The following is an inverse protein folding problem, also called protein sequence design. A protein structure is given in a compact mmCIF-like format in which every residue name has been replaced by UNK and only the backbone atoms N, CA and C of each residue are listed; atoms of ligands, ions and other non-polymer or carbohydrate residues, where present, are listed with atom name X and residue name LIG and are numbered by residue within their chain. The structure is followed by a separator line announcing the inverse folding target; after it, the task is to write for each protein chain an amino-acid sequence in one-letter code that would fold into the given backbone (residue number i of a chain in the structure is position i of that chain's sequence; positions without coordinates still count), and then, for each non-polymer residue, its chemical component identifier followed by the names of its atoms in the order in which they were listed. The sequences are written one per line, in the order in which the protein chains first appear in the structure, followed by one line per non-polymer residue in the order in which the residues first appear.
data_IF_089919316318
#
_entry.id   IF_089919316318
#
_cell.length_a   1.000
_cell.length_b   1.000
_cell.length_c   1.000
_cell.angle_alpha   90.00
_cell.angle_beta   90.00
_cell.angle_gamma   90.00
#
_symmetry.space_group_name_H-M   'P 1'
#
loop_
_entity.id
_entity.type
_entity.pdbx_description
1 polymer ?
#
# COMPACT_ATOMS: atom_id res chain seq x y z
N UNK A 1 12.48 -8.65 -49.31
CA UNK A 1 12.04 -7.73 -48.27
C UNK A 1 10.53 -8.79 -47.70
N UNK A 2 11.02 -8.60 -46.14
CA UNK A 2 10.04 -8.13 -45.63
C UNK A 2 8.54 -8.91 -45.75
N UNK A 3 8.54 -10.06 -44.33
CA UNK A 3 7.59 -10.46 -43.71
C UNK A 3 7.78 -10.06 -41.76
N UNK A 4 7.01 -9.15 -42.04
CA UNK A 4 6.70 -8.84 -40.53
C UNK A 4 5.23 -9.07 -39.87
N UNK A 5 5.04 -10.30 -38.78
CA UNK A 5 3.76 -10.43 -37.96
C UNK A 5 3.80 -9.66 -37.23
N UNK A 6 2.94 -8.36 -37.65
CA UNK A 6 3.51 -7.51 -36.41
C UNK A 6 2.01 -6.21 -36.41
N UNK A 7 0.48 -7.24 -37.20
CA UNK A 7 -0.46 -5.78 -37.26
C UNK A 7 -2.00 -6.60 -36.81
N UNK A 8 -1.72 -7.25 -36.30
CA UNK A 8 -2.92 -8.48 -35.14
C UNK A 8 -2.98 -8.31 -33.73
N UNK A 9 -2.37 -7.40 -33.13
CA UNK A 9 -2.78 -7.02 -32.07
C UNK A 9 -3.29 -5.27 -31.48
N UNK A 10 -3.74 -4.79 -32.33
CA UNK A 10 -3.93 -3.31 -32.03
C UNK A 10 -5.22 -2.81 -32.08
N UNK A 11 -6.64 -3.92 -32.20
CA UNK A 11 -7.61 -3.57 -32.40
C UNK A 11 -8.57 -3.89 -30.84
N UNK A 12 -7.98 -4.42 -29.91
CA UNK A 12 -8.98 -4.70 -28.71
C UNK A 12 -8.76 -3.57 -27.21
N UNK A 13 -8.76 -2.12 -27.56
CA UNK A 13 -9.00 -1.22 -27.00
C UNK A 13 -9.46 -0.05 -26.37
N UNK A 14 -10.31 -0.01 -27.10
CA UNK A 14 -10.62 1.38 -27.81
C UNK A 14 -12.23 0.52 -27.16
N UNK A 15 -13.21 0.72 -26.05
CA UNK A 15 -14.26 0.73 -25.26
C UNK A 15 -14.65 1.46 -23.95
N UNK A 16 -15.44 2.03 -23.89
CA UNK A 16 -15.94 2.73 -22.92
C UNK A 16 -16.28 2.00 -22.07
N UNK A 17 -16.11 1.67 -20.82
CA UNK A 17 -16.36 0.94 -19.56
C UNK A 17 -17.56 1.48 -19.12
N UNK A 18 -18.79 0.83 -20.06
CA UNK A 18 -20.52 0.87 -19.35
C UNK A 18 -21.38 -0.40 -18.95
N UNK A 19 -20.55 -0.32 -17.43
CA UNK A 19 -20.79 -1.60 -16.88
C UNK A 19 -20.32 -1.75 -15.46
N UNK A 20 -21.10 -2.26 -14.03
CA UNK A 20 -20.25 -1.49 -12.92
C UNK A 20 -19.26 -2.52 -13.18
N UNK A 21 -18.27 -1.80 -12.24
CA UNK A 21 -17.09 -2.25 -11.67
C UNK A 21 -16.69 -3.61 -11.51
N UNK A 22 -15.42 -4.08 -11.36
CA UNK A 22 -15.23 -5.39 -10.69
C UNK A 22 -15.94 -5.66 -9.66
N UNK A 23 -16.75 -6.17 -8.95
CA UNK A 23 -17.60 -6.66 -7.84
C UNK A 23 -16.14 -7.10 -6.78
N UNK A 24 -15.67 -6.65 -6.11
CA UNK A 24 -14.86 -7.60 -5.17
C UNK A 24 -15.30 -7.94 -4.19
N UNK A 25 -15.49 -9.66 -4.33
CA UNK A 25 -16.27 -10.17 -3.46
C UNK A 25 -15.15 -10.31 -2.11
N UNK A 26 -13.88 -9.85 -2.04
CA UNK A 26 -13.88 -10.11 -0.30
C UNK A 26 -13.27 -8.66 0.35
N UNK A 27 -13.42 -8.33 1.46
CA UNK A 27 -12.90 -7.17 2.19
C UNK A 27 -11.15 -7.10 2.04
N UNK A 28 -11.14 -5.64 1.43
CA UNK A 28 -9.76 -5.46 1.17
C UNK A 28 -9.40 -4.28 2.37
N UNK A 29 -7.87 -4.68 2.42
CA UNK A 29 -7.56 -3.07 3.16
C UNK A 29 -6.03 -3.17 2.41
N UNK A 30 -5.85 -1.90 1.58
CA UNK A 30 -4.53 -1.58 0.73
C UNK A 30 -4.00 -0.72 2.08
N UNK A 31 -2.42 -1.16 2.52
CA UNK A 31 -1.61 -0.62 3.52
C UNK A 31 -0.90 0.30 2.86
N UNK A 32 -0.30 1.50 2.98
CA UNK A 32 0.86 2.55 2.69
C UNK A 32 1.52 3.29 4.04
N UNK A 33 3.15 3.18 4.37
CA UNK A 33 3.22 3.36 5.74
C UNK A 33 4.50 4.44 5.16
N UNK A 34 4.53 4.92 5.95
CA UNK A 34 5.91 5.85 6.46
C UNK A 34 6.86 6.08 7.45
N UNK A 35 8.31 5.43 7.52
CA UNK A 35 8.29 5.11 8.83
C UNK A 35 9.94 5.64 8.82
N UNK A 36 10.75 5.63 10.04
CA UNK A 36 11.67 6.68 10.33
C UNK A 36 13.02 5.76 9.53
N UNK A 37 12.67 4.62 9.20
CA UNK A 37 13.70 3.60 8.48
C UNK A 37 13.27 2.45 8.11
N UNK A 38 14.03 1.40 7.77
CA UNK A 38 13.49 0.38 6.90
C UNK A 38 13.40 -1.13 8.21
N UNK A 39 13.80 -0.77 9.08
CA UNK A 39 14.01 -2.11 10.13
C UNK A 39 12.58 -2.26 11.26
N UNK A 40 11.06 -2.76 11.26
CA UNK A 40 10.36 -2.59 12.24
C UNK A 40 10.85 -3.35 13.36
N UNK A 41 11.48 -3.57 13.82
CA UNK A 41 12.12 -4.03 15.07
C UNK A 41 12.96 -2.60 15.54
N UNK A 42 13.14 -1.91 15.40
CA UNK A 42 14.14 -0.52 15.69
C UNK A 42 13.35 0.16 15.27
N UNK A 43 12.40 0.97 14.18
CA UNK A 43 12.41 2.11 13.66
C UNK A 43 10.85 1.97 14.10
N UNK A 44 9.92 3.72 13.53
CA UNK A 44 8.80 3.66 14.05
C UNK A 44 7.88 4.14 13.16
N UNK A 45 6.66 3.91 13.12
CA UNK A 45 5.63 4.39 11.76
C UNK A 45 5.64 6.37 12.13
N UNK A 46 5.53 6.50 10.87
CA UNK A 46 5.44 7.95 11.05
C UNK A 46 4.11 8.66 9.74
N UNK A 47 3.52 7.90 8.86
CA UNK A 47 2.32 7.80 8.43
C UNK A 47 1.86 6.60 8.04
N UNK A 48 -0.07 6.65 8.25
CA UNK A 48 -0.28 5.06 7.98
C UNK A 48 -1.57 5.63 6.89
N UNK A 49 -1.65 4.96 5.69
CA UNK A 49 -2.70 5.22 4.93
C UNK A 49 -3.84 3.68 4.35
N UNK A 50 -4.66 4.03 4.81
CA UNK A 50 -5.55 2.81 4.37
C UNK A 50 -6.29 3.38 2.95
N UNK A 51 -6.53 2.10 2.27
CA UNK A 51 -7.69 2.25 1.25
C UNK A 51 -8.34 1.18 1.51
N UNK A 52 -9.78 1.05 1.77
CA UNK A 52 -10.71 0.64 2.26
C UNK A 52 -11.97 -0.13 1.13
N UNK A 53 -11.95 -1.18 0.55
CA UNK A 53 -12.61 -1.51 -0.62
C UNK A 53 -13.93 -3.15 -0.43
N UNK A 54 -15.11 -2.74 -0.52
CA UNK A 54 -15.88 -4.13 -0.20
C UNK A 54 -16.84 -3.71 -0.88
N UNK A 55 -17.11 -4.54 -1.96
CA UNK A 55 -18.35 -4.41 -3.12
C UNK A 55 -17.53 -3.02 -4.34
N UNK A 56 -18.61 -2.61 -3.93
CA UNK A 56 -18.46 -1.10 -5.09
C UNK A 56 -17.89 0.12 -4.12
N UNK A 57 -17.82 -0.03 -2.74
CA UNK A 57 -17.41 0.63 -1.75
C UNK A 57 -16.05 0.96 -1.43
N UNK A 58 -15.78 2.19 -1.89
CA UNK A 58 -13.93 2.48 -1.48
C UNK A 58 -14.27 3.57 -0.60
N UNK A 59 -13.09 3.40 0.60
CA UNK A 59 -13.06 4.37 1.52
C UNK A 59 -11.39 4.94 1.86
N UNK A 60 -10.87 6.05 2.28
CA UNK A 60 -9.51 6.35 2.36
C UNK A 60 -9.56 6.48 4.31
N UNK A 61 -8.45 6.54 4.59
CA UNK A 61 -8.37 6.75 5.79
C UNK A 61 -6.57 7.25 5.85
N UNK A 62 -6.31 8.45 6.15
CA UNK A 62 -4.39 8.58 6.53
C UNK A 62 -4.74 9.41 7.91
N UNK A 63 -3.68 8.96 8.35
CA UNK A 63 -3.11 9.85 9.31
C UNK A 63 -1.54 9.78 9.59
N UNK A 64 -1.15 11.29 10.50
CA UNK A 64 0.64 11.05 10.96
C UNK A 64 0.14 10.25 12.37
N UNK A 65 1.77 10.50 12.62
CA UNK A 65 1.81 9.32 13.77
C UNK A 65 2.80 10.26 14.32
N UNK A 66 3.05 10.59 15.71
CA UNK A 66 4.03 10.81 16.20
C UNK A 66 4.78 9.34 16.81
N UNK A 67 6.32 9.19 16.15
CA UNK A 67 6.65 8.06 15.97
C UNK A 67 7.73 8.11 17.66
N UNK A 68 7.59 8.92 18.41
CA UNK A 68 8.28 9.05 19.59
C UNK A 68 9.68 9.00 19.65
N UNK A 69 10.46 9.86 18.54
CA UNK A 69 11.97 9.90 18.31
C UNK A 69 12.03 10.72 17.15
N UNK A 70 12.90 11.13 17.04
CA UNK A 70 13.78 11.85 16.01
C UNK A 70 13.75 10.84 14.27
N UNK A 71 12.99 11.69 13.46
CA UNK A 71 13.22 10.97 12.07
C UNK A 71 14.50 11.57 11.54
N UNK A 72 15.34 10.64 11.03
CA UNK A 72 16.87 10.81 10.51
C UNK A 72 16.68 11.64 9.00
N UNK A 73 17.31 12.72 9.12
CA UNK A 73 17.26 13.58 7.93
C UNK A 73 17.53 13.19 6.61
N UNK A 74 17.87 12.09 5.83
CA UNK A 74 18.00 11.34 4.80
C UNK A 74 16.24 11.08 4.97
N UNK A 75 15.90 10.45 5.72
CA UNK A 75 14.13 9.58 5.85
C UNK A 75 13.69 10.93 5.62
N UNK A 76 13.18 12.39 5.83
CA UNK A 76 12.77 13.24 6.12
C UNK A 76 12.55 13.60 4.95
N UNK A 77 13.69 13.75 4.37
CA UNK A 77 14.50 14.06 2.84
C UNK A 77 13.64 12.95 1.54
N UNK A 78 13.16 12.17 2.23
CA UNK A 78 12.69 10.60 1.37
C UNK A 78 11.29 11.20 1.27
N UNK A 79 10.91 11.37 1.80
CA UNK A 79 9.07 10.89 2.65
C UNK A 79 8.22 12.08 2.63
N UNK A 80 9.29 13.31 2.73
CA UNK A 80 8.90 14.88 3.11
C UNK A 80 7.98 14.79 4.50
N UNK A 81 8.46 13.73 5.33
CA UNK A 81 7.82 14.04 6.64
C UNK A 81 9.09 14.63 7.38
N UNK A 82 8.51 15.60 8.09
CA UNK A 82 9.67 16.00 9.37
C UNK A 82 8.99 15.97 10.79
N UNK A 83 10.50 16.37 11.26
CA UNK A 83 10.09 16.01 13.08
C UNK A 83 8.90 17.40 13.06
N UNK A 84 8.98 18.04 12.68
CA UNK A 84 7.91 19.29 13.11
C UNK A 84 6.22 19.19 13.10
N UNK A 85 5.99 18.53 11.57
CA UNK A 85 4.98 17.63 11.60
C UNK A 85 4.28 16.92 11.99
N UNK A 86 5.42 15.73 12.84
CA UNK A 86 4.81 14.78 13.65
C UNK A 86 4.61 15.24 15.23
N UNK A 87 5.41 15.84 15.86
CA UNK A 87 5.69 16.41 16.78
C UNK A 87 4.11 16.64 17.39
N UNK A 88 2.82 17.07 17.00
CA UNK A 88 1.62 17.20 17.43
C UNK A 88 1.27 16.05 16.75
N UNK A 89 1.60 15.09 15.92
CA UNK A 89 0.60 14.19 15.38
C UNK A 89 0.31 13.08 16.83
N UNK A 90 -0.85 12.13 16.66
CA UNK A 90 -1.33 11.24 17.41
C UNK A 90 0.10 10.54 17.77
N UNK A 91 0.03 9.80 18.81
CA UNK A 91 0.97 8.31 18.83
C UNK A 91 0.80 7.13 18.39
N UNK A 92 1.42 6.11 17.89
CA UNK A 92 0.62 4.77 17.20
C UNK A 92 -0.27 4.63 18.63
N UNK A 93 -0.17 4.57 19.66
CA UNK A 93 -0.92 4.16 20.77
C UNK A 93 -2.51 4.63 20.81
N UNK A 94 -2.63 5.89 20.72
CA UNK A 94 -4.06 6.62 20.08
C UNK A 94 -4.61 6.20 18.82
N UNK A 95 -4.20 5.69 17.66
CA UNK A 95 -4.67 4.93 16.21
C UNK A 95 -4.50 4.01 16.30
N UNK A 96 -3.80 3.16 17.07
CA UNK A 96 -3.96 1.77 17.12
C UNK A 96 -4.94 0.94 17.29
N UNK A 97 -6.41 1.43 18.38
CA UNK A 97 -7.65 0.42 17.93
C UNK A 97 -8.52 1.34 16.34
N UNK A 98 -8.34 2.38 16.10
CA UNK A 98 -8.96 2.32 15.27
C UNK A 98 -8.40 1.59 13.74
N UNK A 99 -7.44 1.69 13.82
CA UNK A 99 -6.29 0.20 12.58
C UNK A 99 -6.48 -0.65 13.06
N UNK A 100 -7.07 -1.16 13.93
CA UNK A 100 -6.94 -2.48 14.27
C UNK A 100 -8.31 -2.56 13.49
N UNK A 101 -9.93 -2.01 14.15
CA UNK A 101 -11.17 -2.32 13.09
C UNK A 101 -10.72 -1.83 11.76
N UNK A 102 -10.34 -0.99 11.28
CA UNK A 102 -10.04 -0.75 9.97
C UNK A 102 -9.71 -1.86 9.40
N UNK A 103 -8.47 -2.83 10.00
CA UNK A 103 -8.07 -3.67 9.45
C UNK A 103 -7.99 -4.88 9.22
N UNK A 104 -9.27 -5.21 10.77
CA UNK A 104 -9.90 -6.28 11.15
C UNK A 104 -10.90 -7.28 10.08
N UNK A 105 -10.83 -8.36 10.13
CA UNK A 105 -11.65 -9.25 9.22
C UNK A 105 -11.53 -8.98 7.36
N UNK A 106 -10.10 -8.25 6.90
CA UNK A 106 -10.17 -7.94 5.57
C UNK A 106 -8.32 -8.75 5.50
N UNK A 107 -8.45 -8.84 3.84
CA UNK A 107 -7.01 -9.15 3.43
C UNK A 107 -6.46 -7.65 3.20
N UNK A 108 -5.41 -7.63 4.33
CA UNK A 108 -4.08 -6.87 4.43
C UNK A 108 -3.40 -6.90 3.06
N UNK A 109 -3.52 -6.22 1.95
CA UNK A 109 -2.63 -5.76 1.12
C UNK A 109 -1.74 -4.57 0.95
N UNK A 110 -0.21 -4.65 0.55
CA UNK A 110 0.65 -3.79 0.06
C UNK A 110 1.64 -3.93 -0.95
N UNK A 111 2.33 -3.19 -1.06
CA UNK A 111 3.28 -3.33 -1.87
C UNK A 111 4.62 -3.67 -0.74
N UNK A 112 5.26 -4.73 -1.19
CA UNK A 112 6.44 -4.99 0.04
C UNK A 112 5.95 -5.71 1.11
N UNK A 113 4.65 -6.31 1.12
CA UNK A 113 3.78 -6.37 2.34
C UNK A 113 4.13 -7.11 3.45
N UNK A 114 5.38 -7.98 3.47
CA UNK A 114 6.13 -8.25 4.51
C UNK A 114 6.65 -6.80 5.25
N UNK A 115 7.29 -6.05 4.94
CA UNK A 115 8.15 -5.00 5.53
C UNK A 115 6.59 -4.17 6.15
N UNK A 116 5.66 -3.72 5.52
CA UNK A 116 4.53 -3.11 6.16
C UNK A 116 3.47 -4.14 6.99
N UNK A 117 3.42 -5.22 7.12
CA UNK A 117 2.78 -5.87 8.30
C UNK A 117 3.79 -5.90 9.52
N UNK A 118 4.82 -6.19 9.45
CA UNK A 118 6.35 -6.26 10.32
C UNK A 118 6.33 -4.81 10.97
N UNK A 119 5.65 -3.54 10.68
CA UNK A 119 5.69 -2.02 11.02
C UNK A 119 4.34 -2.29 12.18
N UNK A 120 3.40 -2.73 11.67
CA UNK A 120 1.95 -3.10 12.21
C UNK A 120 2.51 -3.55 13.07
N UNK A 121 2.67 -5.11 13.20
CA UNK A 121 2.92 -6.12 13.97
C UNK A 121 4.13 -5.43 15.43
N UNK A 122 4.93 -4.87 14.80
CA UNK A 122 6.12 -4.37 15.90
C UNK A 122 5.09 -3.48 16.89
N UNK A 123 4.35 -2.53 16.37
CA UNK A 123 3.68 -1.32 16.75
C UNK A 123 2.98 -1.77 17.65
N UNK A 124 1.82 -2.85 17.36
CA UNK A 124 1.17 -3.53 18.51
C UNK A 124 1.80 -4.14 18.95
N UNK A 125 3.01 -4.89 19.21
CA UNK A 125 3.51 -5.91 20.07
C UNK A 125 4.39 -4.62 21.47
N UNK A 126 4.59 -3.39 20.83
CA UNK A 126 5.09 -2.51 21.93
C UNK A 126 4.02 -2.12 22.53
N UNK A 127 2.92 -2.40 21.99
CA UNK A 127 1.60 -2.44 23.28
C UNK A 127 1.02 -3.33 23.84
N UNK A 128 1.87 -4.40 24.03
CA UNK A 128 1.64 -5.92 24.10
C UNK A 128 0.13 -6.65 23.85
N UNK A 129 -0.19 -6.36 22.62
CA UNK A 129 -1.22 -6.18 21.38
C UNK A 129 -0.78 -7.25 20.58
N UNK A 130 -1.31 -8.64 20.85
CA UNK A 130 -1.37 -9.09 19.23
C UNK A 130 -1.24 -8.48 18.36
N UNK A 131 -1.15 -8.94 16.67
CA UNK A 131 -1.72 -8.58 15.49
C UNK A 131 -1.23 -9.30 14.06
N UNK A 132 -2.51 -9.62 13.83
CA UNK A 132 -2.51 -11.08 12.46
C UNK A 132 -3.36 -10.29 11.64
N UNK A 133 -3.08 -10.16 10.43
CA UNK A 133 -3.87 -10.50 9.42
C UNK A 133 -3.20 -11.55 8.05
N UNK A 134 -4.42 -11.77 7.04
CA UNK A 134 -4.17 -12.20 5.98
C UNK A 134 -3.28 -11.26 5.13
N UNK A 135 -2.30 -11.82 4.20
CA UNK A 135 -1.89 -10.59 3.79
C UNK A 135 -1.11 -11.18 2.54
N UNK A 136 -1.54 -9.89 1.54
CA UNK A 136 -1.24 -10.65 0.22
C UNK A 136 -0.10 -9.37 -0.36
N UNK A 137 0.79 -9.94 -1.42
CA UNK A 137 1.89 -8.86 -1.90
C UNK A 137 1.71 -8.48 -3.04
N UNK A 138 1.43 -7.11 -3.61
CA UNK A 138 1.31 -6.78 -5.06
C UNK A 138 2.08 -7.19 -6.00
N UNK A 139 3.43 -7.26 -5.15
CA UNK A 139 4.51 -7.31 -6.28
C UNK A 139 4.41 -9.04 -6.52
N UNK A 140 4.93 -9.49 -5.49
CA UNK A 140 4.70 -11.22 -6.01
C UNK A 140 3.23 -11.72 -6.38
N UNK A 141 2.24 -11.13 -6.46
CA UNK A 141 0.82 -11.66 -7.06
C UNK A 141 1.09 -11.00 -8.18
N UNK A 142 1.36 -9.76 -8.68
CA UNK A 142 2.08 -9.31 -9.92
C UNK A 142 2.89 -9.90 -11.03
N UNK A 143 4.33 -11.14 -10.35
CA UNK A 143 4.70 -11.69 -10.70
C UNK A 143 4.46 -13.00 -11.07
N UNK A 144 3.14 -13.51 -10.81
CA UNK A 144 2.71 -14.85 -10.60
C UNK A 144 1.59 -14.37 -11.82
N UNK A 145 0.90 -12.89 -11.77
CA UNK A 145 -0.14 -13.18 -12.93
C UNK A 145 0.67 -13.32 -14.53
N UNK A 146 1.78 -12.28 -14.05
CA UNK A 146 2.45 -11.78 -15.52
C UNK A 146 4.17 -12.06 -15.40
N UNK A 147 4.35 -13.35 -15.44
CA UNK A 147 5.59 -14.05 -15.56
C UNK A 147 6.56 -13.47 -16.64
N UNK A 148 6.12 -13.10 -17.41
CA UNK A 148 6.87 -13.19 -18.59
C UNK A 148 7.18 -11.56 -18.35
N UNK A 149 6.71 -10.54 -17.54
CA UNK A 149 7.10 -9.39 -17.54
C UNK A 149 8.13 -9.32 -16.60
N UNK A 150 9.35 -8.67 -16.93
CA UNK A 150 10.56 -8.47 -15.43
C UNK A 150 10.25 -7.22 -14.91
N UNK A 151 9.29 -6.21 -15.37
CA UNK A 151 9.49 -5.19 -14.48
C UNK A 151 8.11 -5.03 -13.14
N UNK A 152 7.88 -5.04 -12.19
CA UNK A 152 6.63 -5.11 -11.20
C UNK A 152 7.05 -4.20 -10.42
N UNK A 153 7.61 -2.97 -10.81
CA UNK A 153 7.57 -1.55 -9.79
C UNK A 153 6.28 -0.82 -10.24
N UNK A 154 5.97 -0.07 -9.25
CA UNK A 154 4.30 1.09 -9.56
C UNK A 154 4.54 1.17 -11.28
N UNK A 155 5.37 2.52 -11.25
CA UNK A 155 5.50 2.91 -12.47
C UNK A 155 5.26 1.60 -14.12
N UNK A 156 6.14 0.85 -14.01
CA UNK A 156 6.06 -0.31 -14.80
C UNK A 156 4.12 -1.15 -14.83
N UNK A 157 3.54 -0.94 -14.00
CA UNK A 157 2.44 -1.50 -13.85
C UNK A 157 1.40 -0.58 -14.14
N UNK A 158 1.70 0.43 -13.38
CA UNK A 158 0.74 2.31 -14.20
C UNK A 158 0.99 1.72 -15.58
N UNK A 159 2.00 1.96 -16.66
CA UNK A 159 2.07 1.90 -17.82
C UNK A 159 1.17 0.71 -18.14
N UNK A 160 1.71 -0.28 -17.92
CA UNK A 160 0.61 -1.93 -18.25
C UNK A 160 -0.97 -2.06 -18.09
N UNK A 161 -1.16 -1.50 -17.39
CA UNK A 161 -2.68 -1.08 -17.22
C UNK A 161 -3.21 -0.18 -17.44
N UNK A 162 -2.87 0.40 -18.41
CA UNK A 162 -3.07 2.04 -18.41
C UNK A 162 -3.58 3.21 -17.47
N UNK A 163 -2.72 3.09 -16.33
CA UNK A 163 -2.86 3.71 -15.59
C UNK A 163 -2.40 5.14 -15.17
N UNK A 164 -2.94 6.37 -15.16
CA UNK A 164 -1.99 7.75 -15.09
C UNK A 164 -2.51 7.98 -13.50
N UNK A 165 -1.67 8.95 -13.23
CA UNK A 165 -1.69 9.57 -11.89
C UNK A 165 -2.63 10.62 -12.07
N UNK A 166 -3.14 11.21 -11.30
CA UNK A 166 -5.11 11.70 -11.09
C UNK A 166 -3.75 13.61 -11.23
N UNK A 167 -2.90 13.42 -11.00
CA UNK A 167 -1.89 14.58 -10.41
C UNK A 167 -1.54 15.20 -11.18
#
# INVERSE_FOLDING_TARGET
MVGHPGREIAQSLARPRTGPGPVIPARLACIALETTGANPLRDRITRIDVLEAEGDRVSTWSTLVNPQRPIPEFIQKLNGIRNETVVDAPPFAQVAAELADRLHGRLLIARHARLNYGFVKSEFQRLGKSFRADVLCTVRLSRKLFPVHQKHKLDSLMIRHDLHDPS
#
